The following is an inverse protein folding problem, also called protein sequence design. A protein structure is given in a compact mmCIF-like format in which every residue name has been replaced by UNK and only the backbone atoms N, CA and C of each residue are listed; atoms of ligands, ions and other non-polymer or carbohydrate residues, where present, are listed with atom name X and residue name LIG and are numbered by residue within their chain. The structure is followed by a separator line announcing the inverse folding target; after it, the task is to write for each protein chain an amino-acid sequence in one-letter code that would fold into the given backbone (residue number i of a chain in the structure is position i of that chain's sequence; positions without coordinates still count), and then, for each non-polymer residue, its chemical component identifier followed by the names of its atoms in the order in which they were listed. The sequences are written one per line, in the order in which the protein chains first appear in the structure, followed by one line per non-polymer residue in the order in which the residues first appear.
data_IF_214532125646
#
_entry.id   IF_214532125646
#
_cell.length_a   1.000
_cell.length_b   1.000
_cell.length_c   1.000
_cell.angle_alpha   90.00
_cell.angle_beta   90.00
_cell.angle_gamma   90.00
#
_symmetry.space_group_name_H-M   'P 1'
#
loop_
_entity.id
_entity.type
_entity.pdbx_description
1 polymer ?
#
# COMPACT_ATOMS: atom_id res chain seq x y z
N UNK A 1 -10.70 -12.69 -12.30
CA UNK A 1 -10.72 -11.36 -10.93
C UNK A 1 -10.93 -11.43 -10.27
N UNK A 2 -10.32 -10.56 -8.99
CA UNK A 2 -10.27 -11.45 -7.60
C UNK A 2 -10.64 -9.61 -7.09
N UNK A 3 -11.98 -9.84 -6.36
CA UNK A 3 -12.61 -7.80 -6.08
C UNK A 3 -12.41 -8.07 -4.27
N UNK A 4 -11.52 -6.88 -4.32
CA UNK A 4 -11.16 -6.65 -2.71
C UNK A 4 -12.40 -5.30 -1.96
N UNK A 5 -13.30 -5.73 -1.46
CA UNK A 5 -13.62 -4.25 -0.22
C UNK A 5 -13.12 -4.06 0.64
N UNK A 6 -12.12 -4.55 1.44
CA UNK A 6 -11.30 -4.18 2.71
C UNK A 6 -9.94 -4.47 2.71
N UNK A 7 -9.46 -3.95 3.59
CA UNK A 7 -8.26 -4.51 3.87
C UNK A 7 -8.13 -6.00 4.18
N UNK A 8 -8.99 -6.24 4.94
CA UNK A 8 -8.95 -7.46 5.61
C UNK A 8 -9.64 -8.43 4.35
N UNK A 9 -10.30 -8.39 3.39
CA UNK A 9 -10.17 -8.76 2.15
C UNK A 9 -8.92 -9.36 1.73
N UNK A 10 -8.30 -8.48 1.32
CA UNK A 10 -6.83 -7.98 0.72
C UNK A 10 -5.76 -9.08 1.77
N UNK A 11 -6.06 -9.17 2.77
CA UNK A 11 -5.26 -9.92 3.81
C UNK A 11 -5.57 -11.61 3.73
N UNK A 12 -7.03 -11.57 3.69
CA UNK A 12 -7.07 -13.40 3.40
C UNK A 12 -7.09 -13.31 1.93
N UNK A 13 -7.14 -12.70 0.85
CA UNK A 13 -6.46 -13.30 -0.39
C UNK A 13 -5.34 -13.53 -0.40
N UNK A 14 -4.32 -13.22 0.20
CA UNK A 14 -3.16 -13.38 0.40
C UNK A 14 -3.07 -15.09 1.34
N UNK A 15 -3.61 -15.36 2.13
CA UNK A 15 -4.21 -16.43 2.84
C UNK A 15 -4.42 -17.37 1.53
N UNK A 16 -5.74 -17.25 0.82
CA UNK A 16 -5.69 -18.03 -0.42
C UNK A 16 -4.39 -18.27 -1.60
N UNK A 17 -3.81 -17.27 -1.35
CA UNK A 17 -2.67 -17.87 -2.24
C UNK A 17 -1.44 -18.64 -1.96
N UNK A 18 -1.80 -19.11 -0.52
CA UNK A 18 -0.77 -20.00 0.37
C UNK A 18 0.08 -19.32 1.14
N UNK A 19 -0.31 -18.09 1.36
CA UNK A 19 0.64 -17.00 2.46
C UNK A 19 0.23 -17.61 4.05
N UNK A 20 1.24 -18.02 4.87
CA UNK A 20 1.12 -17.64 5.81
C UNK A 20 1.32 -17.12 7.05
N UNK A 21 0.08 -16.55 7.67
CA UNK A 21 0.43 -15.28 8.61
C UNK A 21 1.55 -15.57 9.44
N UNK A 22 2.80 -14.62 9.93
CA UNK A 22 3.41 -14.77 11.06
C UNK A 22 2.96 -13.38 11.63
N UNK A 23 2.65 -13.44 13.15
CA UNK A 23 2.62 -12.12 14.09
C UNK A 23 4.12 -11.94 14.63
N UNK A 24 4.80 -10.42 14.29
CA UNK A 24 5.70 -10.13 14.65
C UNK A 24 5.59 -9.19 15.48
N UNK A 25 6.43 -8.60 15.99
CA UNK A 25 6.84 -7.65 17.33
C UNK A 25 5.98 -6.17 17.33
N UNK A 26 6.48 -5.94 15.85
CA UNK A 26 5.75 -4.23 15.63
C UNK A 26 4.98 -4.98 14.21
N UNK A 27 4.05 -5.83 13.98
CA UNK A 27 3.08 -6.04 12.90
C UNK A 27 2.98 -7.43 12.80
N UNK A 28 2.44 -7.56 11.81
CA UNK A 28 2.92 -9.17 10.62
C UNK A 28 3.16 -9.20 9.46
N UNK A 29 3.43 -10.48 9.23
CA UNK A 29 3.48 -11.02 7.72
C UNK A 29 3.51 -11.83 6.95
N UNK A 30 3.30 -11.97 6.06
CA UNK A 30 3.11 -13.47 4.84
C UNK A 30 4.03 -13.95 4.73
N UNK A 31 4.33 -15.32 4.45
CA UNK A 31 5.32 -16.14 3.80
C UNK A 31 5.17 -16.85 3.31
N UNK A 32 4.89 -17.16 1.82
CA UNK A 32 5.01 -18.27 0.84
C UNK A 32 6.15 -18.69 0.52
N UNK A 33 6.10 -20.34 1.04
CA UNK A 33 7.01 -20.81 1.29
C UNK A 33 7.23 -22.02 -0.54
N UNK A 34 6.07 -21.36 -1.05
CA UNK A 34 6.74 -22.25 -2.42
C UNK A 34 6.84 -21.35 -3.32
N UNK A 35 7.09 -19.69 -2.93
CA UNK A 35 7.07 -18.46 -3.93
C UNK A 35 8.49 -17.89 -3.87
N UNK A 36 9.03 -17.96 -2.25
CA UNK A 36 10.12 -17.30 -1.70
C UNK A 36 9.82 -15.53 -1.62
N UNK A 37 8.29 -15.63 -1.32
CA UNK A 37 7.96 -14.16 -1.58
C UNK A 37 7.59 -13.89 0.03
N UNK A 38 7.29 -12.74 0.27
CA UNK A 38 6.81 -12.10 1.85
C UNK A 38 6.24 -10.62 1.25
N UNK A 39 5.52 -10.70 2.32
CA UNK A 39 4.58 -9.19 2.46
C UNK A 39 4.15 -9.08 4.13
N UNK A 40 4.88 -7.52 4.33
CA UNK A 40 5.17 -7.14 5.46
C UNK A 40 4.17 -5.87 5.66
N UNK A 41 3.34 -5.83 6.99
CA UNK A 41 2.68 -4.96 7.58
C UNK A 41 3.23 -4.58 9.22
N UNK A 42 3.36 -2.76 8.88
CA UNK A 42 3.49 -2.05 10.45
C UNK A 42 2.09 -1.36 10.45
N UNK A 43 1.84 -1.07 11.60
CA UNK A 43 0.65 -0.09 12.26
C UNK A 43 -0.47 -0.44 11.64
N UNK A 44 -1.24 1.02 12.21
CA UNK A 44 -2.74 0.28 12.09
C UNK A 44 -3.47 0.33 10.79
N UNK A 45 -4.05 -0.62 10.62
CA UNK A 45 -4.76 -0.45 8.98
C UNK A 45 -5.84 0.37 8.87
N UNK A 46 -6.26 0.63 9.82
CA UNK A 46 -7.43 1.83 9.79
C UNK A 46 -7.01 3.31 10.14
N UNK A 47 -6.12 3.47 10.39
CA UNK A 47 -5.19 4.33 10.37
C UNK A 47 -4.31 5.43 9.32
N UNK A 48 -2.62 4.94 10.20
CA UNK A 48 -1.47 4.81 9.37
C UNK A 48 -0.65 3.45 9.31
N UNK A 49 -0.61 2.57 8.08
CA UNK A 49 0.62 1.66 7.88
C UNK A 49 1.06 2.03 6.95
N UNK A 50 2.09 0.93 7.25
CA UNK A 50 3.64 0.83 6.02
C UNK A 50 2.96 -0.55 5.41
N UNK A 51 3.63 -1.17 4.47
CA UNK A 51 3.58 -1.85 4.04
C UNK A 51 5.26 -2.62 2.79
N UNK A 52 5.73 -3.36 3.23
CA UNK A 52 6.82 -4.28 2.43
C UNK A 52 6.38 -5.73 1.65
N UNK A 53 6.80 -5.75 0.18
CA UNK A 53 6.27 -6.60 -0.40
C UNK A 53 7.75 -6.89 -1.42
N UNK A 54 7.68 -8.26 -1.29
CA UNK A 54 8.36 -9.09 -2.45
C UNK A 54 7.56 -10.13 -2.77
N UNK A 55 7.20 -10.41 -3.42
CA UNK A 55 5.92 -10.70 -4.10
C UNK A 55 5.72 -11.59 -5.85
N UNK A 56 5.10 -12.59 -5.99
CA UNK A 56 5.08 -12.87 -7.36
C UNK A 56 3.56 -13.87 -7.36
N UNK A 57 3.16 -13.06 -8.18
CA UNK A 57 1.37 -13.81 -8.39
C UNK A 57 1.90 -15.10 -9.16
N UNK A 58 1.10 -15.85 -9.19
CA UNK A 58 0.88 -17.90 -9.67
C UNK A 58 0.83 -17.34 -10.92
N UNK A 59 -0.19 -16.28 -10.87
CA UNK A 59 -0.41 -16.20 -12.91
C UNK A 59 -0.99 -14.89 -12.74
N UNK A 60 -1.42 -14.29 -14.18
CA UNK A 60 -1.97 -13.23 -14.39
C UNK A 60 -3.02 -12.57 -13.64
N UNK A 61 -3.24 -11.69 -12.93
CA UNK A 61 -4.14 -11.38 -11.92
C UNK A 61 -5.01 -9.87 -12.09
N UNK A 62 -6.28 -9.93 -12.32
CA UNK A 62 -7.07 -8.82 -12.12
C UNK A 62 -7.37 -8.44 -10.34
N UNK A 63 -6.93 -7.13 -9.98
CA UNK A 63 -7.65 -6.99 -9.02
C UNK A 63 -8.67 -5.92 -8.56
N UNK A 64 -9.81 -5.94 -8.89
CA UNK A 64 -10.50 -4.72 -8.28
C UNK A 64 -10.74 -4.58 -6.88
N UNK A 65 -9.99 -3.03 -6.68
CA UNK A 65 -9.90 -2.83 -5.41
C UNK A 65 -11.31 -2.03 -5.05
N UNK A 66 -12.49 -1.88 -4.75
CA UNK A 66 -13.48 -0.84 -4.23
C UNK A 66 -13.19 -0.52 -2.51
N UNK A 67 -12.60 0.17 -1.89
CA UNK A 67 -13.05 0.23 -0.48
C UNK A 67 -13.55 1.37 -0.55
N UNK A 68 -14.65 1.31 0.91
CA UNK A 68 -15.20 2.24 1.70
C UNK A 68 -14.76 3.34 2.17
N UNK A 69 -13.34 3.60 2.28
CA UNK A 69 -12.81 4.41 3.12
C UNK A 69 -12.12 5.31 1.72
N UNK A 70 -11.83 6.15 2.37
CA UNK A 70 -10.96 7.08 1.64
C UNK A 70 -9.82 6.64 2.08
N UNK A 71 -8.81 6.69 0.88
CA UNK A 71 -6.93 6.66 1.64
C UNK A 71 -5.92 7.27 0.50
N UNK A 72 -4.63 7.77 0.54
CA UNK A 72 -3.99 7.85 -0.21
C UNK A 72 -2.57 7.26 0.10
N UNK A 73 -2.33 6.28 -0.96
CA UNK A 73 -0.79 5.64 -0.71
C UNK A 73 0.18 6.72 -1.67
N UNK A 74 1.40 6.50 -1.04
CA UNK A 74 2.70 6.74 -1.66
C UNK A 74 3.86 5.05 -1.43
N UNK A 75 4.11 5.22 -2.79
CA UNK A 75 4.19 3.72 -2.97
C UNK A 75 6.07 3.85 -3.48
N UNK A 76 7.16 3.78 -3.46
CA UNK A 76 8.17 3.20 -3.84
C UNK A 76 8.44 1.91 -4.21
N UNK A 77 8.62 1.48 -6.01
CA UNK A 77 8.39 0.26 -6.58
C UNK A 77 10.07 0.31 -7.27
N UNK A 78 10.73 -0.95 -6.50
CA UNK A 78 11.70 -1.42 -6.66
C UNK A 78 11.99 -2.45 -8.00
N UNK A 79 11.11 -2.98 -8.19
CA UNK A 79 11.11 -3.93 -9.09
C UNK A 79 9.59 -4.36 -9.62
N UNK A 80 9.44 -4.38 -11.12
CA UNK A 80 8.38 -4.83 -11.74
C UNK A 80 7.17 -3.97 -11.82
N UNK A 81 6.46 -3.98 -12.84
CA UNK A 81 5.13 -3.12 -13.37
C UNK A 81 3.73 -3.61 -12.94
N UNK A 82 2.93 -2.68 -12.96
CA UNK A 82 1.62 -2.83 -12.58
C UNK A 82 1.06 -1.84 -13.43
N UNK A 83 -0.15 -2.53 -14.45
CA UNK A 83 -1.17 -1.91 -14.62
C UNK A 83 -2.18 -1.47 -14.01
N UNK A 84 -2.10 0.02 -13.78
CA UNK A 84 -3.52 0.58 -13.19
C UNK A 84 -4.41 1.19 -14.10
N UNK A 85 -5.86 1.21 -13.57
CA UNK A 85 -6.71 1.74 -14.33
C UNK A 85 -8.28 2.11 -13.44
N UNK A 86 -8.78 3.28 -13.70
CA UNK A 86 -10.11 3.25 -13.27
C UNK A 86 -11.41 3.13 -14.50
N UNK A 87 -12.78 3.12 -14.10
CA UNK A 87 -13.79 2.86 -15.07
C UNK A 87 -13.52 3.88 -16.36
N UNK A 88 -12.37 4.95 -16.30
CA UNK A 88 -12.55 5.98 -17.04
C UNK A 88 -11.26 5.94 -18.06
N UNK A 89 -10.91 4.84 -18.59
CA UNK A 89 -9.78 4.51 -19.67
C UNK A 89 -8.66 4.84 -19.31
N UNK A 90 -8.48 5.26 -18.13
CA UNK A 90 -7.16 5.95 -18.43
C UNK A 90 -5.93 4.71 -17.42
N UNK A 91 -5.18 4.12 -18.37
CA UNK A 91 -4.16 3.15 -17.74
C UNK A 91 -3.09 3.70 -17.40
N UNK A 92 -2.78 3.70 -16.62
CA UNK A 92 -1.36 4.09 -15.61
C UNK A 92 -0.91 3.05 -15.31
N UNK A 93 0.94 3.02 -15.77
CA UNK A 93 1.92 2.10 -15.40
C UNK A 93 2.29 2.88 -13.99
N UNK A 94 2.04 1.93 -13.52
CA UNK A 94 3.29 1.71 -12.11
C UNK A 94 4.20 0.98 -12.29
N UNK A 95 5.56 1.57 -12.90
CA UNK A 95 7.04 1.16 -12.82
C UNK A 95 7.69 1.68 -12.01
N UNK A 96 9.37 1.24 -11.69
CA UNK A 96 10.21 1.16 -10.64
C UNK A 96 10.00 2.88 -10.40
N UNK A 97 10.35 3.11 -9.24
CA UNK A 97 10.37 4.75 -8.88
C UNK A 97 9.21 4.73 -7.74
N UNK A 98 8.71 5.91 -7.33
CA UNK A 98 7.43 6.92 -6.66
C UNK A 98 6.41 7.12 -7.43
N UNK A 99 5.66 6.16 -6.63
CA UNK A 99 4.22 5.93 -7.14
C UNK A 99 3.12 6.37 -6.24
N UNK A 100 2.17 7.65 -6.88
CA UNK A 100 1.18 8.05 -5.64
C UNK A 100 0.18 8.33 -6.42
N UNK A 101 -0.94 7.41 -5.29
CA UNK A 101 -2.63 7.10 -5.39
C UNK A 101 -3.42 7.66 -4.68
N UNK A 102 -4.82 8.51 -4.96
CA UNK A 102 -5.49 8.66 -3.63
C UNK A 102 -6.61 8.05 -4.20
N UNK A 103 -7.68 7.50 -3.32
CA UNK A 103 -8.64 6.41 -3.44
C UNK A 103 -9.79 7.40 -3.12
N UNK A 104 -10.56 7.84 -3.76
CA UNK A 104 -12.09 8.92 -3.53
C UNK A 104 -13.25 7.40 -3.26
N UNK A 105 -13.27 6.93 -2.60
CA UNK A 105 -14.67 6.18 -2.39
C UNK A 105 -15.98 6.29 -2.75
N UNK A 106 -16.70 5.62 -3.90
CA UNK A 106 -16.75 4.04 -4.13
C UNK A 106 -16.54 3.83 -5.55
N UNK A 107 -15.54 4.66 -6.40
CA UNK A 107 -15.07 4.59 -7.18
C UNK A 107 -14.19 3.29 -7.42
N UNK A 108 -14.18 1.79 -8.54
CA UNK A 108 -13.39 1.05 -8.54
C UNK A 108 -12.03 1.38 -8.72
N UNK A 109 -11.19 0.56 -8.58
CA UNK A 109 -9.67 0.58 -9.13
C UNK A 109 -9.52 -0.71 -9.52
N UNK A 110 -9.07 -0.83 -10.37
CA UNK A 110 -7.93 -2.08 -11.15
C UNK A 110 -7.11 -2.20 -11.05
N UNK A 111 -6.33 -3.20 -10.84
CA UNK A 111 -4.79 -3.66 -11.09
C UNK A 111 -4.41 -5.04 -11.45
N UNK A 112 -3.89 -4.88 -12.69
CA UNK A 112 -3.47 -5.86 -13.60
C UNK A 112 -2.07 -5.97 -13.41
N UNK A 113 -1.89 -7.32 -12.65
CA UNK A 113 -0.20 -7.79 -12.17
C UNK A 113 -0.37 -9.15 -13.09
N UNK A 114 1.30 -8.85 -13.78
CA UNK A 114 1.98 -10.32 -14.72
C UNK A 114 2.08 -11.34 -13.82
N UNK A 115 1.39 -12.25 -14.28
CA UNK A 115 1.81 -13.44 -13.22
C UNK A 115 3.44 -14.24 -14.14
N UNK A 116 3.77 -14.67 -12.78
CA UNK A 116 5.42 -14.67 -12.85
C UNK A 116 6.75 -14.04 -12.79
N UNK A 117 5.69 -12.74 -13.06
CA UNK A 117 7.18 -11.23 -12.67
C UNK A 117 6.91 -11.03 -11.04
N UNK A 118 8.25 -10.79 -11.06
CA UNK A 118 8.68 -10.49 -9.08
C UNK A 118 8.28 -8.94 -8.95
N UNK A 119 7.17 -8.84 -8.11
CA UNK A 119 6.98 -7.50 -7.85
C UNK A 119 8.04 -6.99 -6.22
N UNK A 120 8.47 -5.83 -6.32
CA UNK A 120 9.08 -5.10 -4.76
C UNK A 120 8.83 -4.00 -4.78
N UNK A 121 7.72 -4.20 -3.72
CA UNK A 121 7.18 -2.15 -3.13
C UNK A 121 7.45 -1.83 -2.12
N UNK A 122 7.57 -1.22 -1.37
CA UNK A 122 7.27 -0.28 -0.04
C UNK A 122 6.52 0.67 -0.13
N UNK A 123 4.98 0.69 0.70
CA UNK A 123 4.12 1.44 0.74
C UNK A 123 3.69 2.14 2.08
N UNK A 124 3.51 3.23 1.97
CA UNK A 124 2.64 4.01 3.26
C UNK A 124 1.26 4.48 2.55
N UNK A 125 0.82 4.13 4.12
CA UNK A 125 -0.73 4.04 3.49
C UNK A 125 -1.68 4.73 4.55
N UNK A 126 -2.48 6.02 4.10
CA UNK A 126 -3.16 7.48 5.37
C UNK A 126 -4.13 6.83 4.42
N UNK A 127 -5.13 6.14 5.93
CA UNK A 127 -6.78 6.30 5.71
C UNK A 127 -7.17 8.06 6.11
N UNK A 128 -8.40 8.64 5.67
CA UNK A 128 -8.85 9.65 6.09
C UNK A 128 -9.07 9.84 7.49
N UNK A 129 -9.28 8.92 8.58
CA UNK A 129 -9.04 8.55 10.04
C UNK A 129 -7.76 9.37 10.49
N UNK A 130 -7.04 9.17 9.63
CA UNK A 130 -4.92 9.31 10.34
C UNK A 130 -5.62 10.75 9.95
N UNK A 131 -5.59 11.61 8.97
CA UNK A 131 -5.86 12.64 8.67
C UNK A 131 -6.58 13.61 10.01
N UNK A 132 -7.96 13.33 9.86
CA UNK A 132 -8.77 13.36 11.05
C UNK A 132 -8.09 13.55 12.47
N UNK A 133 -7.96 12.83 12.89
CA UNK A 133 -7.21 11.97 14.30
C UNK A 133 -6.05 13.32 14.56
N UNK A 134 -4.71 13.91 13.49
CA UNK A 134 -3.81 14.50 13.94
C UNK A 134 -3.88 16.26 13.12
N UNK A 135 -5.37 16.26 13.11
CA UNK A 135 -5.95 17.67 12.51
C UNK A 135 -5.25 18.19 11.18
N UNK A 136 -5.14 17.34 10.61
CA UNK A 136 -4.65 17.24 9.40
C UNK A 136 -5.37 17.89 8.21
N UNK A 137 -5.88 19.21 7.97
CA UNK A 137 -7.10 19.23 6.98
C UNK A 137 -7.17 19.45 5.73
N UNK A 138 -7.84 17.63 5.18
CA UNK A 138 -7.62 17.43 4.12
C UNK A 138 -9.23 17.84 3.90
N UNK A 139 -9.50 18.74 3.03
CA UNK A 139 -10.61 19.79 2.37
C UNK A 139 -11.32 18.42 1.07
N UNK A 140 -12.51 18.58 1.23
CA UNK A 140 -13.33 17.46 0.29
C UNK A 140 -12.70 18.24 -1.13
N UNK A 141 -12.20 19.26 -1.41
CA UNK A 141 -11.58 20.10 -3.16
C UNK A 141 -10.08 18.80 -2.78
N UNK A 142 -9.47 18.67 -2.06
CA UNK A 142 -8.35 17.60 -2.24
C UNK A 142 -9.00 16.35 -2.76
N UNK A 143 -10.18 15.17 -2.17
CA UNK A 143 -10.73 14.29 -2.44
C UNK A 143 -11.31 14.24 -3.94
N UNK A 144 -12.27 15.46 -4.27
CA UNK A 144 -12.53 16.16 -5.33
C UNK A 144 -11.41 16.12 -7.35
N UNK A 145 -10.57 16.66 -6.35
CA UNK A 145 -9.68 17.32 -7.39
C UNK A 145 -8.86 15.93 -7.42
N UNK A 146 -8.36 15.03 -6.49
CA UNK A 146 -7.35 14.12 -6.49
C UNK A 146 -8.18 12.56 -7.05
N UNK A 147 -9.69 12.80 -7.61
CA UNK A 147 -10.41 11.49 -8.01
C UNK A 147 -9.43 10.81 -8.37
N UNK A 148 -9.13 9.26 -8.47
CA UNK A 148 -8.37 8.33 -8.27
C UNK A 148 -7.40 8.61 -9.32
N UNK A 149 -6.79 10.08 -8.50
CA UNK A 149 -4.90 10.11 -9.42
C UNK A 149 -4.68 9.58 -9.36
N UNK A 150 -4.19 8.52 -9.87
CA UNK A 150 -2.84 7.89 -9.98
C UNK A 150 -1.63 8.18 -10.55
N UNK A 151 -0.77 8.62 -9.87
CA UNK A 151 0.78 9.51 -10.68
C UNK A 151 1.66 8.59 -10.89
N UNK A 152 1.57 8.07 -11.38
CA UNK A 152 3.11 7.27 -11.51
C UNK A 152 4.23 8.58 -12.06
N UNK A 153 5.08 8.79 -11.35
CA UNK A 153 6.11 9.74 -11.51
C UNK A 153 7.58 9.14 -11.62
N UNK A 154 8.48 8.95 -12.35
CA UNK A 154 9.45 8.96 -12.29
C UNK A 154 10.45 10.32 -10.95
N UNK A 155 9.94 10.18 -10.01
CA UNK A 155 10.43 10.82 -8.61
C UNK A 155 10.99 10.35 -7.77
N UNK A 156 12.68 10.72 -8.14
CA UNK A 156 13.03 10.40 -6.86
C UNK A 156 13.13 10.77 -5.62
N UNK A 157 12.33 10.05 -4.65
CA UNK A 157 12.19 10.91 -3.51
C UNK A 157 13.17 9.91 -2.57
N UNK A 158 14.65 9.98 -2.23
CA UNK A 158 15.89 9.60 -1.49
C UNK A 158 15.36 9.41 0.33
N UNK A 159 14.26 10.83 0.14
CA UNK A 159 13.48 11.24 1.80
C UNK A 159 12.51 9.52 1.93
N UNK A 160 11.72 9.03 0.68
CA UNK A 160 10.66 7.79 1.24
C UNK A 160 11.74 6.69 1.68
N UNK A 161 12.33 6.48 0.75
CA UNK A 161 13.71 5.30 0.78
C UNK A 161 14.29 5.38 2.17
N UNK A 162 14.44 6.60 2.52
CA UNK A 162 14.95 6.79 4.53
C UNK A 162 14.02 6.56 5.03
N UNK A 163 12.59 6.74 5.15
CA UNK A 163 11.62 6.52 5.86
C UNK A 163 11.52 4.89 6.08
N UNK A 164 11.57 4.13 4.70
CA UNK A 164 11.15 2.59 4.80
C UNK A 164 12.54 2.50 4.99
N UNK A 165 13.79 2.26 5.00
CA UNK A 165 15.03 1.50 5.75
C UNK A 165 15.06 2.16 7.53
N UNK A 166 14.54 3.19 7.74
CA UNK A 166 14.17 3.38 9.18
C UNK A 166 12.74 2.81 9.68
N UNK A 167 12.00 2.60 9.00
CA UNK A 167 10.97 1.58 9.68
C UNK A 167 11.22 0.18 9.41
N UNK A 168 12.37 -0.58 8.59
CA UNK A 168 12.77 -1.60 8.42
C UNK A 168 13.69 -2.00 9.80
N UNK A 169 14.58 -1.33 10.00
CA UNK A 169 15.60 -0.93 10.76
C UNK A 169 15.54 -1.04 12.38
N UNK A 170 13.72 -0.40 12.77
CA UNK A 170 13.81 0.32 13.86
C UNK A 170 13.48 -1.30 15.47
N UNK A 171 14.17 -0.93 16.06
CA UNK A 171 13.69 -2.03 17.16
C UNK A 171 13.19 -1.38 18.51
N UNK A 172 12.59 -0.51 18.20
CA UNK A 172 11.59 -0.38 19.31
C UNK A 172 10.15 -1.05 19.01
N UNK A 173 9.69 -1.19 20.12
CA UNK A 173 8.24 -2.25 20.44
C UNK A 173 7.68 -2.02 20.52
N UNK A 174 5.77 -2.68 20.63
CA UNK A 174 5.45 -2.10 21.14
C UNK A 174 4.52 -0.43 21.34
N UNK A 175 4.19 -0.11 22.10
CA UNK A 175 3.86 1.59 22.14
C UNK A 175 4.46 2.34 21.92
N UNK A 176 6.49 1.97 22.04
CA UNK A 176 6.88 3.04 22.07
C UNK A 176 6.96 3.00 19.61
N UNK A 177 7.35 1.61 19.58
CA UNK A 177 7.28 1.49 17.98
C UNK A 177 5.83 2.28 17.62
N UNK A 178 4.89 1.96 18.12
CA UNK A 178 3.73 2.81 17.21
C UNK A 178 3.36 4.16 17.30
N UNK A 179 3.95 4.94 18.31
CA UNK A 179 4.38 6.35 18.55
C UNK A 179 5.27 6.92 17.74
N UNK A 180 6.57 6.20 17.81
CA UNK A 180 6.83 6.12 16.38
C UNK A 180 6.88 6.25 15.36
N UNK A 181 6.40 5.69 14.32
CA UNK A 181 6.09 5.26 13.48
C UNK A 181 4.24 6.09 12.98
N UNK A 182 3.64 6.97 13.77
CA UNK A 182 2.84 7.47 14.00
C UNK A 182 3.40 8.91 13.77
N UNK A 183 4.72 9.66 14.27
CA UNK A 183 5.75 10.65 14.07
C UNK A 183 6.12 10.48 12.35
N UNK A 184 6.42 9.26 12.04
CA UNK A 184 6.99 9.28 11.12
C UNK A 184 5.27 9.22 9.19
N UNK A 185 4.49 9.12 9.61
CA UNK A 185 3.48 8.92 9.29
C UNK A 185 2.86 10.53 9.10
N UNK A 186 3.09 11.26 10.37
CA UNK A 186 2.90 12.69 10.54
C UNK A 186 4.07 13.69 9.51
N UNK A 187 5.06 13.33 9.53
CA UNK A 187 6.51 13.51 8.68
C UNK A 187 6.18 13.66 7.15
N UNK A 188 5.69 12.38 6.88
CA UNK A 188 5.40 12.29 5.49
C UNK A 188 3.72 12.46 4.94
N UNK A 189 2.64 13.03 5.65
CA UNK A 189 1.64 13.33 5.16
C UNK A 189 1.60 15.18 5.01
#
# INVERSE_FOLDING_TARGET
MVTIHSIEEMLNYYISLGGLRKDAVNGFRYVFPRQHSKVRFWGDLHGFSAADADFTYPKDTIIRSQFSQRYVGIGLSEQGTVEAYTQRDQTIHFGEGVNCFVFDSPVPFFMKVPGGQRLRFQGLYFQEQFFAENNIPLYDSFWRDAKNTIHGADLHAPELVSIYRRIEQCRLTGLAFDTWLKGFGLEAA
#
